data_IF_917885035577
#
_entry.id   IF_917885035577
#
_cell.length_a   1.000
_cell.length_b   1.000
_cell.length_c   1.000
_cell.angle_alpha   90.00
_cell.angle_beta   90.00
_cell.angle_gamma   90.00
#
_symmetry.space_group_name_H-M   'P 1'
#
loop_
_entity.id
_entity.type
_entity.pdbx_description
1 polymer ?
#
# COMPACT_ATOMS: atom_id res chain seq x y z
N UNK A 1 -28.51 -1.13 -10.22
CA UNK A 1 -27.67 -1.35 -9.09
C UNK A 1 -27.76 0.16 -8.82
N UNK A 2 -28.35 0.50 -7.90
CA UNK A 2 -28.56 2.00 -7.19
C UNK A 2 -26.88 2.57 -7.88
N UNK A 3 -27.22 3.92 -7.34
CA UNK A 3 -25.76 5.12 -7.55
C UNK A 3 -24.79 4.64 -6.15
N UNK A 4 -26.06 4.72 -4.85
CA UNK A 4 -25.38 4.61 -3.74
C UNK A 4 -24.57 2.71 -3.83
N UNK A 5 -25.54 1.73 -4.15
CA UNK A 5 -25.25 0.91 -3.76
C UNK A 5 -23.55 0.62 -4.57
N UNK A 6 -23.64 0.69 -5.83
CA UNK A 6 -22.13 1.15 -7.01
C UNK A 6 -21.00 1.83 -5.89
N UNK A 7 -21.06 3.15 -5.00
CA UNK A 7 -19.89 3.60 -4.32
C UNK A 7 -19.91 2.55 -3.17
N UNK A 8 -20.73 2.30 -3.07
CA UNK A 8 -20.47 1.15 -1.80
C UNK A 8 -19.53 0.31 -2.25
N UNK A 9 -19.81 -0.54 -3.27
CA UNK A 9 -18.88 -1.26 -3.77
C UNK A 9 -17.60 -0.72 -4.03
N UNK A 10 -17.50 0.08 -4.59
CA UNK A 10 -16.20 0.63 -4.35
C UNK A 10 -15.12 0.70 -3.29
N UNK A 11 -16.09 1.72 -2.47
CA UNK A 11 -15.32 2.02 -1.35
C UNK A 11 -14.85 0.47 -0.63
N UNK A 12 -15.72 -0.30 -0.68
CA UNK A 12 -15.41 -1.85 -0.07
C UNK A 12 -13.96 -2.74 -0.93
N UNK A 13 -14.20 -3.16 -1.86
CA UNK A 13 -13.34 -3.01 -2.67
C UNK A 13 -11.67 -2.49 -2.42
N UNK A 14 -11.98 -1.17 -2.59
CA UNK A 14 -10.85 -0.16 -2.37
C UNK A 14 -9.86 -0.56 -1.11
N UNK A 15 -10.79 -0.59 0.07
CA UNK A 15 -10.40 -1.18 1.41
C UNK A 15 -9.83 -2.78 1.15
N UNK A 16 -10.44 -3.23 0.64
CA UNK A 16 -9.87 -4.80 0.71
C UNK A 16 -8.72 -5.00 -0.16
N UNK A 17 -8.56 -4.34 -1.35
CA UNK A 17 -7.18 -4.33 -1.65
C UNK A 17 -6.05 -4.14 -1.15
N UNK A 18 -6.24 -2.54 -0.31
CA UNK A 18 -5.27 -2.07 0.28
C UNK A 18 -5.01 -3.25 1.39
N UNK A 19 -6.21 -3.57 2.26
CA UNK A 19 -6.00 -5.05 3.42
C UNK A 19 -5.22 -6.02 3.23
N UNK A 20 -5.53 -6.35 2.16
CA UNK A 20 -4.75 -7.51 1.37
C UNK A 20 -3.02 -7.35 1.01
N UNK A 21 -2.93 -6.10 0.62
CA UNK A 21 -1.67 -5.77 0.47
C UNK A 21 -0.67 -5.30 1.83
N UNK A 22 -1.45 -5.43 3.14
CA UNK A 22 -0.98 -4.85 4.30
C UNK A 22 -0.39 -6.73 4.96
N UNK A 23 -1.62 -7.30 4.23
CA UNK A 23 -1.04 -8.65 4.47
C UNK A 23 -0.46 -9.16 4.48
N UNK A 24 0.36 -9.11 2.94
CA UNK A 24 0.99 -9.28 2.03
C UNK A 24 2.38 -8.73 3.04
N UNK A 25 1.99 -7.41 3.24
CA UNK A 25 3.72 -6.99 3.47
C UNK A 25 4.21 -7.69 4.89
N UNK A 26 3.21 -7.77 5.87
CA UNK A 26 3.47 -8.44 7.21
C UNK A 26 3.69 -10.13 6.79
N UNK A 27 3.08 -10.87 5.85
CA UNK A 27 3.33 -12.05 5.78
C UNK A 27 4.96 -12.08 4.83
N UNK A 28 5.47 -11.02 3.99
CA UNK A 28 6.59 -11.57 3.74
C UNK A 28 7.52 -10.93 4.50
N UNK A 29 7.00 -9.96 5.44
CA UNK A 29 8.28 -9.74 6.29
C UNK A 29 8.69 -10.48 7.37
N UNK A 30 7.52 -11.03 8.05
CA UNK A 30 7.66 -11.91 9.30
C UNK A 30 8.10 -13.33 8.68
N UNK A 31 7.79 -14.01 7.26
CA UNK A 31 8.24 -14.82 6.23
C UNK A 31 9.78 -14.62 6.43
N UNK A 32 10.46 -13.45 5.68
CA UNK A 32 11.86 -13.53 5.47
C UNK A 32 13.04 -13.52 6.89
N UNK A 33 12.28 -13.15 8.28
CA UNK A 33 13.06 -13.10 9.02
C UNK A 33 13.00 -14.75 10.12
N UNK A 34 12.32 -15.36 9.37
CA UNK A 34 12.54 -17.05 10.19
C UNK A 34 13.09 -17.84 9.17
N UNK A 35 14.29 -18.40 10.08
CA UNK A 35 15.28 -19.13 9.70
C UNK A 35 14.96 -20.33 8.32
N UNK A 36 15.86 -20.11 7.43
CA UNK A 36 15.64 -21.32 6.39
C UNK A 36 14.84 -20.47 5.34
N UNK A 37 14.39 -18.93 5.37
CA UNK A 37 14.08 -18.10 4.66
C UNK A 37 14.54 -17.81 3.45
N UNK A 38 13.80 -18.25 2.18
CA UNK A 38 14.72 -18.47 1.25
C UNK A 38 16.17 -18.04 0.54
N UNK A 39 16.79 -18.65 0.62
CA UNK A 39 18.74 -18.62 0.06
C UNK A 39 18.36 -18.40 -1.50
N UNK A 40 17.22 -19.10 -2.17
CA UNK A 40 17.33 -18.67 -3.79
C UNK A 40 16.92 -17.35 -4.32
N UNK A 41 16.85 -16.61 -3.68
CA UNK A 41 16.44 -15.28 -4.42
C UNK A 41 17.64 -13.83 -3.66
N UNK A 42 18.67 -13.90 -4.51
CA UNK A 42 19.64 -12.98 -4.03
C UNK A 42 19.41 -11.80 -2.92
N UNK A 43 20.11 -11.71 -2.15
CA UNK A 43 20.76 -10.39 -1.39
C UNK A 43 19.57 -10.45 -0.44
N UNK A 44 18.51 -11.04 0.22
CA UNK A 44 17.73 -10.56 1.06
C UNK A 44 18.83 -11.20 2.72
N UNK A 45 19.21 -10.23 3.20
CA UNK A 45 19.94 -10.34 4.27
C UNK A 45 19.10 -10.12 5.84
N UNK A 46 18.60 -10.50 6.67
CA UNK A 46 17.78 -10.46 7.71
C UNK A 46 18.90 -10.09 8.63
N UNK A 47 18.83 -9.06 9.54
CA UNK A 47 19.93 -9.06 10.83
C UNK A 47 19.75 -10.05 11.78
N UNK A 48 18.41 -10.41 11.62
CA UNK A 48 18.02 -11.48 12.86
C UNK A 48 17.25 -12.34 12.14
N UNK A 49 17.60 -13.18 12.38
CA UNK A 49 16.84 -15.01 11.93
C UNK A 49 15.71 -15.44 13.25
N UNK A 50 14.76 -15.78 13.78
CA UNK A 50 14.67 -16.64 14.53
C UNK A 50 13.56 -17.93 13.90
N UNK A 51 13.25 -18.90 14.89
CA UNK A 51 13.05 -20.19 14.62
C UNK A 51 11.57 -20.34 14.51
N UNK A 52 10.83 -19.41 14.54
CA UNK A 52 8.88 -19.60 14.52
C UNK A 52 8.37 -17.96 13.89
N UNK A 53 7.26 -18.24 12.81
CA UNK A 53 6.32 -17.39 12.69
C UNK A 53 5.83 -16.62 13.79
N UNK A 54 5.68 -17.02 14.95
CA UNK A 54 5.08 -16.07 16.14
C UNK A 54 6.22 -15.43 16.73
N UNK A 55 7.27 -16.02 17.07
CA UNK A 55 8.45 -15.26 17.56
C UNK A 55 8.69 -14.23 16.53
N UNK A 56 9.12 -14.57 15.44
CA UNK A 56 9.21 -13.72 14.26
C UNK A 56 8.27 -11.98 14.45
N UNK A 57 6.93 -13.00 14.53
CA UNK A 57 5.74 -11.60 14.36
C UNK A 57 5.69 -10.97 15.74
N UNK A 58 6.30 -11.10 17.01
CA UNK A 58 6.25 -10.33 18.25
C UNK A 58 7.10 -9.59 17.99
N UNK A 59 8.52 -9.96 17.70
CA UNK A 59 9.53 -9.12 17.37
C UNK A 59 9.69 -8.27 16.60
N UNK A 60 8.56 -8.09 15.68
CA UNK A 60 8.21 -7.14 14.48
C UNK A 60 7.18 -6.47 14.85
N UNK A 61 6.36 -6.78 16.06
CA UNK A 61 4.95 -5.67 16.33
C UNK A 61 5.77 -5.01 17.58
N UNK A 62 6.90 -5.33 18.02
CA UNK A 62 7.28 -4.66 19.61
C UNK A 62 6.66 -4.91 20.70
N UNK A 63 7.43 -4.45 22.09
CA UNK A 63 6.99 -4.42 23.17
C UNK A 63 5.25 -3.75 23.20
N UNK A 64 4.50 -3.75 23.87
CA UNK A 64 3.27 -2.98 23.98
C UNK A 64 2.18 -2.60 22.98
N UNK A 65 2.63 -3.53 21.87
CA UNK A 65 1.98 -3.16 20.90
C UNK A 65 1.04 -4.21 20.59
N UNK A 66 -0.02 -4.30 19.60
CA UNK A 66 -1.26 -5.48 19.26
C UNK A 66 -0.61 -5.61 17.76
N UNK A 67 -0.59 -4.80 16.34
CA UNK A 67 -0.65 -4.55 15.38
C UNK A 67 0.87 -3.78 14.80
N UNK A 68 1.07 -3.77 13.66
CA UNK A 68 1.69 -3.19 13.36
C UNK A 68 1.19 -2.66 11.66
N UNK A 69 1.65 -1.26 12.22
CA UNK A 69 1.48 -0.15 10.58
C UNK A 69 2.11 -0.60 9.84
N UNK A 70 1.70 -0.89 8.88
CA UNK A 70 2.70 -1.31 7.29
C UNK A 70 2.25 0.42 6.61
N UNK A 71 1.42 0.97 6.54
CA UNK A 71 1.42 1.82 5.38
C UNK A 71 0.65 3.34 6.67
N UNK A 72 1.24 4.07 5.92
CA UNK A 72 2.28 4.90 5.12
C UNK A 72 3.02 3.75 4.51
N UNK A 73 3.50 3.78 3.96
CA UNK A 73 4.81 2.74 2.95
C UNK A 73 6.16 3.37 3.89
N UNK A 74 6.46 4.68 4.20
CA UNK A 74 7.15 4.75 5.14
C UNK A 74 7.41 4.19 6.02
N UNK A 75 6.41 3.94 7.04
CA UNK A 75 6.62 2.82 8.09
C UNK A 75 7.27 1.46 7.83
N UNK A 76 6.82 0.82 6.97
CA UNK A 76 7.16 -0.15 5.97
C UNK A 76 8.98 0.03 6.10
N UNK A 77 9.06 0.90 4.69
CA UNK A 77 10.53 1.08 4.83
C UNK A 77 11.53 1.30 6.13
N UNK A 78 10.81 2.08 6.71
CA UNK A 78 11.82 2.56 8.31
C UNK A 78 11.67 1.64 8.95
N UNK A 79 10.68 0.54 9.07
CA UNK A 79 10.99 -0.75 9.96
C UNK A 79 11.77 -1.65 9.30
N UNK A 80 12.22 -2.23 7.59
CA UNK A 80 12.55 -3.20 6.88
C UNK A 80 14.43 -2.50 7.16
N UNK A 81 14.29 -1.60 7.49
CA UNK A 81 16.36 -0.59 7.48
C UNK A 81 16.54 -1.24 9.01
N UNK A 82 15.67 -1.52 9.80
CA UNK A 82 16.16 -2.11 11.36
C UNK A 82 16.31 -3.76 11.13
N UNK A 83 15.42 -4.39 10.36
CA UNK A 83 15.63 -5.87 10.19
C UNK A 83 16.32 -6.65 8.90
N UNK A 84 16.25 -5.95 7.60
CA UNK A 84 17.17 -6.26 6.64
C UNK A 84 18.69 -5.01 6.18
N UNK A 85 19.61 -6.05 6.09
CA UNK A 85 21.11 -5.09 5.35
C UNK A 85 20.42 -4.23 4.44
N UNK A 86 20.26 -3.30 4.24
CA UNK A 86 20.28 -1.77 3.10
C UNK A 86 18.38 -2.21 3.04
N UNK A 87 17.96 -2.36 4.18
CA UNK A 87 15.91 -2.28 3.76
C UNK A 87 15.68 -3.36 2.89
N UNK A 88 16.12 -4.68 1.92
CA UNK A 88 15.62 -4.97 1.37
C UNK A 88 15.10 -6.20 1.32
N UNK A 89 13.69 -6.52 0.73
CA UNK A 89 13.42 -6.23 -0.55
C UNK A 89 12.30 -4.74 -0.29
N UNK A 90 12.12 -4.39 0.55
CA UNK A 90 11.17 -3.31 0.69
C UNK A 90 11.87 -2.05 0.07
N UNK A 91 13.19 -1.96 0.29
CA UNK A 91 13.86 -0.22 -0.29
C UNK A 91 13.73 -0.48 -1.64
N UNK A 92 13.29 -1.21 -2.64
CA UNK A 92 13.05 -1.29 -3.72
C UNK A 92 11.45 -0.53 -4.12
N UNK A 93 10.66 0.54 -3.35
CA UNK A 93 9.86 1.39 -3.30
C UNK A 93 10.42 2.50 -2.22
N UNK A 94 11.68 3.17 -2.36
CA UNK A 94 12.21 3.96 -1.84
C UNK A 94 11.55 5.33 -2.02
N UNK A 95 11.46 6.16 -1.97
CA UNK A 95 11.06 7.70 -2.55
C UNK A 95 11.71 8.37 -3.32
N UNK A 96 13.50 7.90 -3.11
CA UNK A 96 14.61 8.54 -3.54
C UNK A 96 15.05 7.83 -4.47
N UNK A 97 14.18 6.25 -5.26
CA UNK A 97 14.82 5.25 -6.04
C UNK A 97 15.41 6.08 -7.26
N UNK A 98 16.30 5.40 -7.97
CA UNK A 98 16.46 6.34 -9.15
C UNK A 98 15.15 5.51 -10.34
N UNK A 99 14.52 4.53 -10.38
CA UNK A 99 13.77 4.13 -11.07
C UNK A 99 12.42 4.57 -11.49
N UNK A 100 12.07 5.12 -12.40
CA UNK A 100 10.72 5.75 -12.30
C UNK A 100 9.60 5.31 -12.35
N UNK A 101 9.70 3.83 -12.58
CA UNK A 101 8.69 2.63 -12.58
C UNK A 101 8.46 2.70 -11.28
N UNK A 102 9.42 2.73 -9.96
CA UNK A 102 9.35 2.17 -8.48
C UNK A 102 8.63 3.40 -7.77
N UNK A 103 9.41 4.68 -8.28
CA UNK A 103 8.79 5.98 -7.71
C UNK A 103 7.20 5.98 -8.14
N UNK A 104 6.87 5.73 -9.17
CA UNK A 104 5.16 6.03 -10.01
C UNK A 104 4.41 5.28 -9.05
N UNK A 105 5.23 4.07 -8.53
CA UNK A 105 4.41 2.91 -8.14
C UNK A 105 4.35 3.44 -6.77
N UNK A 106 5.13 3.91 -5.87
CA UNK A 106 5.37 4.67 -4.76
C UNK A 106 4.13 5.65 -4.57
N UNK A 107 4.00 6.31 -5.51
CA UNK A 107 2.87 7.77 -5.68
C UNK A 107 1.79 7.31 -5.42
N UNK A 108 1.39 6.14 -5.95
CA UNK A 108 0.30 5.47 -5.78
C UNK A 108 -0.22 4.95 -4.50
N UNK A 109 0.63 4.28 -4.03
CA UNK A 109 0.87 4.30 -2.56
C UNK A 109 0.51 5.10 -1.98
N UNK A 110 0.90 5.88 -1.81
CA UNK A 110 0.85 7.36 -0.54
C UNK A 110 -0.58 8.05 -1.28
N UNK A 111 -1.03 8.08 -2.25
CA UNK A 111 -2.23 8.75 -2.80
C UNK A 111 -3.49 7.42 -2.24
N UNK A 112 -2.93 5.86 -2.42
CA UNK A 112 -3.85 5.14 -2.06
C UNK A 112 -4.37 5.37 -0.60
N UNK A 113 -3.24 5.38 0.03
CA UNK A 113 -3.35 5.70 1.40
C UNK A 113 -4.52 7.07 1.83
N UNK A 114 -3.99 7.89 1.23
CA UNK A 114 -4.80 9.08 1.41
C UNK A 114 -6.45 9.02 1.60
N UNK A 115 -7.26 8.31 0.45
CA UNK A 115 -8.08 7.54 -0.28
C UNK A 115 -8.82 6.63 0.28
N UNK A 116 -7.95 5.34 1.05
CA UNK A 116 -8.54 4.12 2.18
C UNK A 116 -9.00 5.14 3.44
N UNK A 117 -7.92 5.90 3.79
CA UNK A 117 -8.69 6.93 4.97
C UNK A 117 -9.27 7.67 4.94
N UNK A 118 -10.41 8.70 3.34
CA UNK A 118 -11.01 9.06 3.52
C UNK A 118 -12.37 8.43 3.53
N UNK A 119 -12.18 6.80 2.95
CA UNK A 119 -13.17 6.14 3.25
C UNK A 119 -13.66 5.48 4.13
N UNK A 120 -12.42 5.15 5.08
CA UNK A 120 -12.48 4.32 6.20
C UNK A 120 -12.92 5.33 7.98
N UNK A 121 -12.20 6.24 7.60
CA UNK A 121 -12.82 7.41 8.40
C UNK A 121 -13.45 8.35 8.90
N UNK A 122 -13.93 8.61 7.56
CA UNK A 122 -14.96 9.64 6.89
C UNK A 122 -14.44 10.99 8.11
N UNK A 123 -13.53 11.53 8.55
CA UNK A 123 -13.31 12.27 9.93
C UNK A 123 -12.90 13.79 8.48
N UNK A 124 -13.00 14.77 9.40
CA UNK A 124 -12.96 16.11 8.83
C UNK A 124 -11.53 16.50 8.37
N UNK A 125 -10.56 15.66 8.96
CA UNK A 125 -8.71 15.98 8.55
C UNK A 125 -8.79 14.95 7.16
N UNK A 126 -9.50 13.82 7.72
CA UNK A 126 -8.76 12.36 6.54
C UNK A 126 -9.98 12.94 5.13
N UNK A 127 -10.90 13.45 4.69
CA UNK A 127 -11.81 14.32 3.83
C UNK A 127 -10.87 15.46 3.22
N UNK A 128 -10.17 16.35 4.13
CA UNK A 128 -9.33 17.33 3.52
C UNK A 128 -8.03 17.17 3.47
N UNK A 129 -7.60 16.22 3.73
CA UNK A 129 -6.49 15.52 3.04
C UNK A 129 -6.71 14.99 1.78
N UNK A 130 -7.48 14.00 1.49
CA UNK A 130 -8.29 13.69 0.29
C UNK A 130 -8.46 15.01 -0.90
N UNK A 131 -9.12 15.34 -0.44
CA UNK A 131 -9.65 16.77 -1.04
C UNK A 131 -8.28 17.73 -1.56
N UNK A 132 -7.07 18.16 -0.71
CA UNK A 132 -5.82 18.56 -1.35
C UNK A 132 -5.19 18.18 -1.76
N UNK A 133 -4.78 16.75 -1.17
CA UNK A 133 -3.69 15.94 -1.69
C UNK A 133 -3.60 15.14 -2.91
N UNK A 134 -5.16 14.62 -3.38
CA UNK A 134 -5.59 13.80 -4.22
C UNK A 134 -6.28 14.44 -5.10
N UNK A 135 -7.55 15.87 -4.94
CA UNK A 135 -8.32 16.03 -5.69
C UNK A 135 -7.54 17.29 -6.25
N UNK A 136 -6.76 18.13 -5.76
CA UNK A 136 -6.18 19.60 -6.01
C UNK A 136 -6.08 19.71 -7.35
N UNK A 137 -5.27 19.07 -8.26
CA UNK A 137 -5.25 19.07 -9.68
C UNK A 137 -5.41 18.54 -10.52
N UNK A 138 -6.62 17.96 -10.39
CA UNK A 138 -7.67 17.01 -11.16
C UNK A 138 -8.88 17.56 -11.30
N UNK A 139 -9.39 17.62 -12.76
CA UNK A 139 -10.29 18.21 -13.49
C UNK A 139 -11.38 16.95 -13.48
N UNK A 140 -12.12 17.61 -11.78
CA UNK A 140 -13.35 16.76 -11.76
C UNK A 140 -14.93 16.86 -11.74
N UNK A 141 -15.72 16.43 -12.13
CA UNK A 141 -16.70 16.78 -12.19
C UNK A 141 -17.39 16.63 -10.55
N UNK A 142 -18.49 17.62 -9.89
CA UNK A 142 -18.88 17.32 -8.75
C UNK A 142 -19.27 15.97 -8.12
N UNK A 143 -19.67 15.40 -9.01
CA UNK A 143 -19.90 13.46 -8.81
C UNK A 143 -18.99 12.58 -8.41
N UNK A 144 -17.36 13.28 -8.71
CA UNK A 144 -16.00 12.82 -8.72
C UNK A 144 -15.34 12.83 -7.27
N UNK A 145 -16.20 14.36 -6.88
CA UNK A 145 -15.65 14.70 -5.60
C UNK A 145 -15.56 13.79 -4.35
N UNK A 146 -16.21 12.70 -4.35
CA UNK A 146 -16.13 12.01 -3.40
C UNK A 146 -15.34 10.75 -3.69
N UNK A 147 -14.73 9.98 -2.52
CA UNK A 147 -13.57 9.23 -2.65
C UNK A 147 -14.11 7.93 -3.68
N UNK A 148 -15.35 7.65 -3.51
CA UNK A 148 -15.80 6.28 -4.41
C UNK A 148 -16.12 6.96 -6.08
N UNK A 149 -16.24 8.30 -6.22
CA UNK A 149 -17.19 8.74 -7.17
C UNK A 149 -15.84 8.84 -7.93
N UNK A 150 -14.45 9.66 -7.19
CA UNK A 150 -13.30 9.63 -7.67
C UNK A 150 -12.79 7.82 -8.18
N UNK A 151 -12.86 7.01 -7.61
CA UNK A 151 -12.26 5.85 -7.88
C UNK A 151 -12.77 5.30 -9.34
N UNK A 152 -14.39 5.58 -9.11
CA UNK A 152 -14.91 5.12 -10.38
C UNK A 152 -14.86 5.94 -11.97
N UNK A 153 -14.58 6.88 -11.83
CA UNK A 153 -14.29 8.19 -12.78
C UNK A 153 -12.75 7.43 -13.83
N UNK A 154 -13.34 7.86 -14.83
CA UNK A 154 -12.36 7.22 -16.28
C UNK A 154 -10.56 8.24 -15.83
N UNK A 155 -10.61 6.99 -16.18
CA UNK A 155 -8.25 7.73 -16.04
C UNK A 155 -8.43 7.93 -17.47
N UNK A 156 -8.77 6.58 -18.18
CA UNK A 156 -8.27 6.75 -19.43
C UNK A 156 -9.66 6.62 -20.74
N UNK A 157 -9.56 6.60 -21.98
CA UNK A 157 -11.38 6.53 -22.42
C UNK A 157 -10.59 5.08 -23.46
N UNK A 158 -9.19 5.43 -24.07
CA UNK A 158 -8.95 4.36 -25.15
C UNK A 158 -7.78 3.27 -24.94
N UNK A 159 -7.45 2.46 -23.63
CA UNK A 159 -9.22 1.48 -23.72
C UNK A 159 -9.62 1.98 -22.26
N UNK A 160 -10.85 1.95 -22.20
CA UNK A 160 -11.47 2.66 -20.90
C UNK A 160 -11.02 2.31 -19.87
N UNK A 161 -10.50 2.56 -18.86
CA UNK A 161 -9.87 2.34 -17.37
C UNK A 161 -10.33 3.49 -16.38
N UNK A 162 -10.76 2.70 -15.61
CA UNK A 162 -11.09 3.58 -14.20
C UNK A 162 -9.58 4.23 -13.44
N UNK A 163 -10.04 5.01 -12.54
CA UNK A 163 -9.26 5.24 -11.47
C UNK A 163 -9.32 4.29 -10.21
N UNK A 164 -10.25 3.37 -10.28
CA UNK A 164 -9.86 2.16 -9.13
C UNK A 164 -8.84 1.00 -9.62
N UNK A 165 -9.06 1.05 -11.37
CA UNK A 165 -7.91 0.04 -11.93
C UNK A 165 -6.55 0.53 -11.96
N UNK A 166 -6.37 1.55 -12.04
CA UNK A 166 -4.85 1.76 -11.93
C UNK A 166 -4.48 2.17 -10.78
N UNK A 167 -5.00 2.14 -9.64
CA UNK A 167 -4.55 1.94 -8.22
C UNK A 167 -4.57 0.14 -8.06
N UNK A 168 -5.63 -0.69 -8.14
CA UNK A 168 -5.32 -1.67 -7.98
C UNK A 168 -4.21 -2.36 -9.35
N UNK A 169 -3.64 -2.19 -10.15
CA UNK A 169 -2.54 -2.37 -11.09
C UNK A 169 -1.56 -1.43 -10.35
N UNK A 170 -1.39 -0.33 -9.53
CA UNK A 170 -0.32 -0.47 -8.88
C UNK A 170 0.20 -0.70 -8.06
N UNK A 171 -1.34 -1.31 -6.82
CA UNK A 171 -0.83 -2.26 -6.08
C UNK A 171 -0.23 -3.43 -6.14
N UNK A 172 -0.85 -4.44 -7.38
CA UNK A 172 -0.40 -5.21 -7.90
C UNK A 172 1.34 -5.36 -8.39
N UNK A 173 1.55 -4.01 -8.88
CA UNK A 173 3.00 -4.06 -9.28
C UNK A 173 4.23 -3.98 -7.88
N UNK A 174 3.54 -2.95 -7.06
CA UNK A 174 4.24 -2.61 -5.56
C UNK A 174 4.29 -3.90 -5.01
N UNK A 175 3.43 -4.73 -5.23
CA UNK A 175 3.93 -6.52 -4.67
C UNK A 175 4.75 -7.76 -5.21
N UNK A 176 5.11 -7.12 -6.68
CA UNK A 176 5.73 -7.58 -7.70
C UNK A 176 6.94 -6.99 -7.77
N UNK A 177 7.18 -5.65 -7.01
CA UNK A 177 8.62 -5.28 -7.17
C UNK A 177 9.37 -5.55 -5.83
N UNK A 178 8.44 -6.21 -4.60
CA UNK A 178 8.71 -6.31 -2.80
C UNK A 178 9.07 -7.72 -3.96
N UNK A 179 8.51 -8.40 -4.03
CA UNK A 179 8.56 -9.97 -4.29
C UNK A 179 9.77 -10.40 -4.99
N UNK A 180 10.49 -9.48 -6.16
CA UNK A 180 11.07 -9.78 -7.20
C UNK A 180 12.55 -9.24 -6.60
#
# INVERSE_FOLDING_TARGET
MSRGAAEQMYEGLFLSVFTAFESLLEELFVGLLVAGGRKERGAVAPRVTVRSYSVARELVIGPGRRYVDWLPYDNTEQRATLFFRGGRPFANLRKDTADPIARGVRDVLDRGVLIRNAIAHKSQYSLARFERDVLRNTPLSPRERTAAGFLRGALAATPPETRFQSYVSGVLRAAYLICN
#
